data_IF_450237971280
#
_entry.id   IF_450237971280
#
_cell.length_a   1.000
_cell.length_b   1.000
_cell.length_c   1.000
_cell.angle_alpha   90.00
_cell.angle_beta   90.00
_cell.angle_gamma   90.00
#
_symmetry.space_group_name_H-M   'P 1'
#
loop_
_entity.id
_entity.type
_entity.pdbx_description
1 polymer ?
#
# COMPACT_ATOMS: atom_id res chain seq x y z
N UNK A 1 69.12 -15.51 32.38
CA UNK A 1 67.95 -16.97 31.83
C UNK A 1 67.07 -17.19 31.95
N UNK A 2 66.49 -16.60 33.43
CA UNK A 2 65.03 -16.96 34.27
C UNK A 2 64.29 -15.63 34.28
N UNK A 3 64.75 -14.93 34.32
CA UNK A 3 64.05 -13.25 33.93
C UNK A 3 63.67 -12.66 32.66
N UNK A 4 64.56 -13.25 31.01
CA UNK A 4 64.61 -13.02 30.38
C UNK A 4 63.21 -13.94 29.61
N UNK A 5 62.96 -15.16 30.37
CA UNK A 5 62.17 -16.39 29.97
C UNK A 5 60.52 -15.48 30.30
N UNK A 6 60.80 -14.89 31.58
CA UNK A 6 59.76 -14.78 32.12
C UNK A 6 59.29 -13.00 31.33
N UNK A 7 60.20 -11.98 30.84
CA UNK A 7 59.69 -11.19 30.14
C UNK A 7 59.21 -11.23 28.63
N UNK A 8 59.96 -12.08 28.18
CA UNK A 8 59.18 -12.80 26.77
C UNK A 8 57.95 -13.51 27.13
N UNK A 9 58.09 -14.31 27.93
CA UNK A 9 56.64 -14.75 28.21
C UNK A 9 55.21 -13.27 28.48
N UNK A 10 55.70 -12.51 28.63
CA UNK A 10 54.76 -11.61 29.22
C UNK A 10 54.87 -10.80 28.24
N UNK A 11 55.82 -10.47 27.26
CA UNK A 11 55.57 -9.82 25.78
C UNK A 11 54.20 -10.73 24.54
N UNK A 12 54.37 -12.05 24.97
CA UNK A 12 53.71 -12.85 24.05
C UNK A 12 52.42 -12.44 24.43
N UNK A 13 52.00 -12.45 25.46
CA UNK A 13 50.58 -11.85 26.54
C UNK A 13 50.48 -10.79 26.22
N UNK A 14 50.67 -10.18 26.24
CA UNK A 14 50.28 -8.76 25.88
C UNK A 14 50.14 -8.42 24.03
N UNK A 15 50.42 -9.25 23.48
CA UNK A 15 50.47 -9.53 22.09
C UNK A 15 49.40 -10.13 21.63
N UNK A 16 49.46 -11.11 22.24
CA UNK A 16 48.27 -12.02 21.73
C UNK A 16 46.59 -11.54 22.53
N UNK A 17 46.87 -10.72 23.91
CA UNK A 17 45.77 -9.85 24.37
C UNK A 17 45.74 -8.83 23.24
N UNK A 18 46.34 -8.00 22.91
CA UNK A 18 46.18 -6.28 21.77
C UNK A 18 45.38 -7.43 20.47
N UNK A 19 46.00 -8.06 19.63
CA UNK A 19 45.45 -9.37 18.60
C UNK A 19 43.64 -9.30 19.18
N UNK A 20 43.64 -10.06 20.29
CA UNK A 20 42.71 -10.61 20.68
C UNK A 20 41.38 -9.73 20.54
N UNK A 21 42.02 -7.88 20.92
CA UNK A 21 41.03 -6.85 21.25
C UNK A 21 40.78 -6.34 19.33
N UNK A 22 41.86 -6.37 18.92
CA UNK A 22 42.08 -5.86 17.56
C UNK A 22 41.16 -7.02 16.75
N UNK A 23 41.13 -8.24 16.92
CA UNK A 23 39.88 -9.13 15.78
C UNK A 23 38.67 -8.80 16.23
N UNK A 24 38.13 -8.29 17.80
CA UNK A 24 37.30 -8.09 18.47
C UNK A 24 36.46 -6.36 18.00
N UNK A 25 37.58 -5.61 17.90
CA UNK A 25 37.20 -4.35 17.46
C UNK A 25 36.60 -4.79 15.99
N UNK A 26 37.60 -5.59 15.20
CA UNK A 26 37.07 -5.64 13.52
C UNK A 26 35.81 -6.43 13.69
N UNK A 27 35.47 -7.57 14.41
CA UNK A 27 34.52 -8.15 14.33
C UNK A 27 33.04 -7.01 14.66
N UNK A 28 32.85 -6.23 15.53
CA UNK A 28 32.04 -5.58 15.98
C UNK A 28 31.94 -4.51 15.20
N UNK A 29 32.71 -3.89 14.18
CA UNK A 29 32.88 -2.81 13.04
C UNK A 29 32.28 -3.71 12.04
N UNK A 30 32.66 -4.60 11.43
CA UNK A 30 32.11 -5.62 10.47
C UNK A 30 30.66 -5.74 10.48
N UNK A 31 29.93 -6.50 11.97
CA UNK A 31 28.81 -6.29 11.89
C UNK A 31 28.18 -5.13 11.88
N UNK A 32 28.70 -3.65 12.91
CA UNK A 32 27.71 -2.79 12.45
C UNK A 32 27.59 -2.01 11.26
N UNK A 33 28.63 -1.90 10.17
CA UNK A 33 28.42 -2.18 8.63
C UNK A 33 27.69 -2.98 8.16
N UNK A 34 28.12 -3.95 8.42
CA UNK A 34 26.39 -5.54 7.79
C UNK A 34 24.87 -4.52 8.44
N UNK A 35 24.85 -3.87 9.81
CA UNK A 35 23.36 -4.05 10.20
C UNK A 35 23.15 -2.32 9.30
N UNK A 36 24.30 -1.40 9.43
CA UNK A 36 23.99 -0.14 8.27
C UNK A 36 23.26 -0.66 7.00
N UNK A 37 24.33 -1.39 6.28
CA UNK A 37 23.78 -1.78 4.86
C UNK A 37 21.80 -2.69 4.73
N UNK A 38 22.07 -3.44 5.77
CA UNK A 38 20.23 -3.96 5.89
C UNK A 38 19.40 -2.86 6.08
N UNK A 39 19.95 -2.25 6.62
CA UNK A 39 19.06 -0.61 7.15
C UNK A 39 18.76 0.03 5.98
N UNK A 40 20.09 0.30 5.51
CA UNK A 40 20.12 0.85 3.74
C UNK A 40 19.00 0.48 2.69
N UNK A 41 19.14 -1.16 2.91
CA UNK A 41 18.16 -1.54 2.07
C UNK A 41 16.88 -1.60 2.66
N UNK A 42 16.54 -1.77 3.55
CA UNK A 42 15.03 -1.46 4.05
C UNK A 42 14.54 0.08 3.53
N UNK A 43 15.05 0.97 3.81
CA UNK A 43 14.91 2.75 3.48
C UNK A 43 14.64 2.92 1.96
N UNK A 44 15.45 2.11 1.31
CA UNK A 44 15.29 2.17 0.00
C UNK A 44 13.88 1.30 -0.60
N UNK A 45 13.37 0.50 -0.06
CA UNK A 45 12.00 -0.65 -0.19
C UNK A 45 11.07 0.27 0.23
N UNK A 46 11.00 0.78 1.44
CA UNK A 46 10.63 2.08 1.76
C UNK A 46 10.29 3.18 0.91
N UNK A 47 11.23 3.98 0.60
CA UNK A 47 10.84 4.97 -0.44
C UNK A 47 10.31 4.48 -1.52
N UNK A 48 11.02 3.51 -2.36
CA UNK A 48 10.38 2.88 -3.34
C UNK A 48 8.74 2.57 -3.44
N UNK A 49 8.33 1.70 -2.39
CA UNK A 49 6.85 1.22 -2.25
C UNK A 49 6.41 2.69 -1.70
N UNK A 50 6.33 3.74 -1.28
CA UNK A 50 5.73 4.78 -0.86
C UNK A 50 4.98 5.30 -2.15
N UNK A 51 5.71 5.36 -3.63
CA UNK A 51 4.93 5.93 -4.84
C UNK A 51 3.88 5.03 -5.16
N UNK A 52 3.95 3.53 -4.60
CA UNK A 52 3.02 2.25 -5.45
C UNK A 52 1.85 2.77 -4.13
N UNK A 53 2.21 2.47 -3.21
CA UNK A 53 1.12 3.00 -2.15
C UNK A 53 0.09 3.83 -2.67
N UNK A 54 0.95 5.17 -2.53
CA UNK A 54 0.24 6.40 -3.05
C UNK A 54 -0.92 6.34 -4.24
N UNK A 55 -0.38 5.66 -5.18
CA UNK A 55 -0.85 5.52 -6.71
C UNK A 55 -1.99 4.24 -6.51
N UNK A 56 -2.18 3.02 -5.34
CA UNK A 56 -3.00 2.56 -4.92
C UNK A 56 -4.04 3.60 -4.40
N UNK A 57 -4.36 4.06 -3.07
CA UNK A 57 -5.02 5.01 -2.69
C UNK A 57 -5.56 6.28 -3.62
N UNK A 58 -5.21 6.65 -4.42
CA UNK A 58 -5.55 7.07 -5.59
C UNK A 58 -6.68 6.52 -6.76
N UNK A 59 -6.20 5.14 -6.96
CA UNK A 59 -7.17 4.67 -7.43
C UNK A 59 -8.65 4.22 -6.74
N UNK A 60 -8.38 4.19 -5.41
CA UNK A 60 -9.52 3.68 -5.01
C UNK A 60 -10.56 5.04 -4.57
N UNK A 61 -9.57 5.91 -4.32
CA UNK A 61 -10.27 7.46 -4.24
C UNK A 61 -11.19 7.22 -5.31
N UNK A 62 -10.38 7.34 -6.20
CA UNK A 62 -11.42 7.18 -7.61
C UNK A 62 -12.72 6.45 -8.30
N UNK A 63 -12.45 4.98 -7.01
CA UNK A 63 -13.58 4.07 -7.20
C UNK A 63 -14.85 4.72 -6.49
N UNK A 64 -13.98 5.27 -5.09
CA UNK A 64 -14.62 5.83 -4.02
C UNK A 64 -15.84 6.68 -5.32
N UNK A 65 -15.52 7.86 -5.61
CA UNK A 65 -16.22 9.04 -6.21
C UNK A 65 -16.92 8.64 -7.11
N UNK A 66 -16.35 7.78 -7.68
CA UNK A 66 -18.17 6.99 -9.02
C UNK A 66 -18.48 6.91 -8.36
N UNK A 67 -18.83 5.62 -7.31
CA UNK A 67 -19.33 4.68 -6.85
C UNK A 67 -20.30 5.76 -6.23
N UNK A 68 -19.66 6.81 -5.31
CA UNK A 68 -20.56 7.67 -4.66
C UNK A 68 -21.44 8.65 -5.41
N UNK A 69 -21.19 8.71 -6.75
CA UNK A 69 -21.99 9.80 -8.01
C UNK A 69 -23.35 8.97 -8.10
N UNK A 70 -22.50 7.38 -8.52
CA UNK A 70 -24.02 6.26 -9.37
C UNK A 70 -24.67 5.99 -7.89
N UNK A 71 -24.14 6.07 -6.96
CA UNK A 71 -25.36 5.93 -5.75
C UNK A 71 -26.30 6.79 -5.69
N UNK A 72 -25.55 8.13 -5.66
CA UNK A 72 -26.38 9.95 -5.31
C UNK A 72 -27.44 9.63 -6.19
N UNK A 73 -26.91 9.22 -7.60
CA UNK A 73 -28.48 8.90 -9.11
C UNK A 73 -28.86 8.29 -8.66
N UNK A 74 -28.73 6.96 -8.06
CA UNK A 74 -29.39 6.13 -7.68
C UNK A 74 -30.69 6.25 -6.52
N UNK A 75 -30.37 7.00 -5.49
CA UNK A 75 -30.98 7.50 -4.55
C UNK A 75 -32.34 7.92 -5.03
N UNK A 76 -31.50 9.33 -5.94
CA UNK A 76 -32.14 10.52 -6.04
C UNK A 76 -33.33 9.89 -7.11
N UNK A 77 -33.08 8.78 -7.82
CA UNK A 77 -33.99 8.76 -8.84
C UNK A 77 -34.48 7.35 -8.78
N UNK A 78 -34.31 6.75 -7.69
CA UNK A 78 -34.93 4.94 -7.18
C UNK A 78 -34.58 3.69 -8.79
N UNK A 79 -34.52 4.33 -9.52
CA UNK A 79 -33.77 3.36 -11.02
C UNK A 79 -32.24 3.94 -11.22
N UNK A 80 -31.77 2.68 -11.57
CA UNK A 80 -30.31 2.96 -12.37
C UNK A 80 -31.00 3.83 -13.31
N UNK A 81 -30.55 4.45 -14.48
CA UNK A 81 -30.78 5.26 -15.61
C UNK A 81 -29.61 4.45 -16.14
N UNK A 82 -29.52 4.95 -17.33
CA UNK A 82 -28.58 3.88 -18.56
C UNK A 82 -27.52 4.73 -18.90
N UNK A 83 -27.04 6.11 -18.08
CA UNK A 83 -26.34 6.84 -18.09
C UNK A 83 -25.33 6.47 -16.57
N UNK A 84 -26.26 6.46 -15.46
CA UNK A 84 -25.32 5.48 -14.34
C UNK A 84 -24.91 4.35 -14.86
N UNK A 85 -25.57 3.74 -15.37
CA UNK A 85 -25.16 2.03 -15.87
C UNK A 85 -24.07 1.80 -16.88
N UNK A 86 -23.84 3.13 -17.92
CA UNK A 86 -23.02 2.98 -18.52
C UNK A 86 -21.63 3.28 -17.86
N UNK A 87 -21.45 4.47 -16.43
CA UNK A 87 -20.76 4.83 -16.20
C UNK A 87 -19.80 3.86 -15.29
N UNK A 88 -20.90 3.17 -14.33
CA UNK A 88 -20.48 1.42 -13.78
C UNK A 88 -20.03 0.75 -14.83
N UNK A 89 -20.01 0.27 -15.82
CA UNK A 89 -19.56 -0.61 -16.62
C UNK A 89 -18.02 0.37 -17.29
N UNK A 90 -18.01 1.77 -17.50
CA UNK A 90 -17.08 2.52 -17.64
C UNK A 90 -16.07 1.89 -16.26
N UNK A 91 -16.30 2.60 -14.93
CA UNK A 91 -15.81 2.41 -13.87
C UNK A 91 -14.81 0.63 -13.80
N UNK A 92 -15.71 -0.65 -14.09
CA UNK A 92 -15.00 -1.98 -14.34
C UNK A 92 -14.11 -1.53 -15.03
N UNK A 93 -14.36 -1.20 -16.48
CA UNK A 93 -13.27 -1.14 -17.47
C UNK A 93 -11.97 -0.68 -17.38
N UNK A 94 -11.87 0.53 -16.92
CA UNK A 94 -11.09 1.68 -15.94
C UNK A 94 -10.47 0.60 -14.93
N UNK A 95 -11.44 0.52 -13.80
CA UNK A 95 -10.41 0.22 -12.88
C UNK A 95 -9.49 -1.55 -12.79
N UNK A 96 -10.15 -2.79 -14.08
CA UNK A 96 -9.44 -3.22 -14.47
C UNK A 96 -7.86 -3.21 -15.01
N UNK A 97 -7.96 -1.82 -15.74
CA UNK A 97 -6.60 -1.52 -16.44
C UNK A 97 -5.54 -0.84 -15.50
N UNK A 98 -6.48 0.10 -14.50
CA UNK A 98 -5.54 0.52 -13.59
C UNK A 98 -5.18 -0.10 -12.17
N UNK A 99 -5.74 -1.34 -11.83
CA UNK A 99 -5.45 -2.40 -10.83
C UNK A 99 -4.55 -3.11 -10.86
N UNK A 100 -3.21 -2.70 -10.51
CA UNK A 100 -2.06 -3.75 -10.51
C UNK A 100 -1.68 -4.35 -9.37
N UNK A 101 -2.78 -4.01 -8.24
CA UNK A 101 -2.97 -4.71 -7.01
C UNK A 101 -3.82 -5.52 -6.80
N UNK A 102 -3.48 -6.93 -6.42
CA UNK A 102 -4.55 -7.80 -6.14
C UNK A 102 -5.35 -7.62 -5.20
N UNK A 103 -6.26 -6.74 -4.77
CA UNK A 103 -7.52 -6.38 -3.85
C UNK A 103 -8.60 -7.66 -4.22
N UNK A 104 -8.79 -8.51 -4.26
CA UNK A 104 -9.97 -9.47 -4.55
C UNK A 104 -11.17 -9.32 -4.39
N UNK A 105 -11.42 -8.30 -3.01
CA UNK A 105 -12.67 -7.94 -2.51
C UNK A 105 -12.82 -6.66 -3.13
N UNK A 106 -12.59 -5.64 -3.77
CA UNK A 106 -12.78 -5.01 -4.48
C UNK A 106 -12.97 -5.34 -6.31
N UNK A 107 -12.08 -6.50 -6.31
CA UNK A 107 -12.52 -7.05 -7.77
C UNK A 107 -13.39 -7.62 -7.82
N UNK A 108 -13.96 -8.28 -6.67
CA UNK A 108 -15.04 -8.78 -7.02
C UNK A 108 -16.45 -7.72 -6.55
N UNK A 109 -16.39 -6.98 -6.37
CA UNK A 109 -17.43 -5.61 -5.70
C UNK A 109 -17.94 -5.01 -7.30
N UNK A 110 -16.46 -4.82 -7.59
CA UNK A 110 -16.39 -4.09 -9.19
C UNK A 110 -17.16 -4.95 -10.44
N UNK A 111 -16.72 -6.15 -10.45
CA UNK A 111 -17.41 -7.33 -11.43
C UNK A 111 -18.85 -7.40 -11.01
N UNK A 112 -19.40 -7.27 -9.65
CA UNK A 112 -20.68 -7.55 -9.78
C UNK A 112 -21.64 -6.76 -9.81
N UNK A 113 -20.91 -4.88 -9.72
CA UNK A 113 -21.31 -3.79 -10.35
C UNK A 113 -21.96 -4.15 -11.65
N UNK A 114 -20.44 -4.50 -12.34
CA UNK A 114 -20.44 -4.64 -13.88
C UNK A 114 -21.36 -5.09 -14.34
N UNK A 115 -21.77 -6.90 -13.36
CA UNK A 115 -22.74 -7.72 -14.02
C UNK A 115 -23.96 -7.13 -13.61
N UNK A 116 -24.63 -6.09 -12.89
CA UNK A 116 -25.88 -6.17 -12.18
C UNK A 116 -26.41 -4.65 -12.98
N UNK A 117 -25.17 -3.61 -13.89
CA UNK A 117 -25.15 -2.51 -14.33
C UNK A 117 -26.14 -3.11 -15.89
N UNK A 118 -25.33 -4.41 -15.92
CA UNK A 118 -25.79 -4.78 -18.00
C UNK A 118 -27.31 -4.96 -17.71
N UNK A 119 -27.71 -4.89 -18.67
CA UNK A 119 -29.20 -4.90 -19.11
C UNK A 119 -29.13 -6.56 -18.85
N UNK A 120 -30.35 -7.37 -18.21
CA UNK A 120 -30.20 -8.22 -17.94
C UNK A 120 -31.50 -9.10 -19.23
N UNK A 121 -30.77 -10.34 -19.50
CA UNK A 121 -31.68 -10.78 -20.86
C UNK A 121 -33.07 -10.85 -20.30
N UNK A 122 -34.08 -10.29 -21.34
CA UNK A 122 -35.66 -9.98 -21.36
C UNK A 122 -36.13 -9.42 -19.91
N UNK A 123 -35.29 -8.22 -19.43
CA UNK A 123 -35.73 -7.12 -18.47
C UNK A 123 -35.83 -5.92 -19.34
N UNK A 124 -36.71 -5.40 -18.89
CA UNK A 124 -37.33 -4.31 -19.00
C UNK A 124 -36.35 -3.00 -18.04
N UNK A 125 -36.04 -2.80 -16.82
CA UNK A 125 -35.69 -2.30 -15.65
C UNK A 125 -34.37 -3.56 -15.29
N UNK A 126 -33.21 -2.65 -14.00
CA UNK A 126 -32.33 -2.54 -13.39
C UNK A 126 -32.78 -3.03 -12.58
N UNK A 127 -32.57 -3.81 -11.01
CA UNK A 127 -33.22 -3.96 -9.86
C UNK A 127 -32.01 -3.07 -8.82
N UNK A 128 -32.83 -1.95 -8.26
CA UNK A 128 -31.97 -0.69 -7.37
C UNK A 128 -31.52 -1.51 -6.50
N UNK A 129 -32.22 -1.98 -5.29
CA UNK A 129 -31.76 -2.68 -4.02
C UNK A 129 -30.45 -3.30 -4.30
N UNK A 130 -30.29 -4.21 -5.09
CA UNK A 130 -28.69 -5.48 -4.89
C UNK A 130 -27.51 -4.30 -5.37
N UNK A 131 -28.11 -3.08 -6.63
CA UNK A 131 -26.80 -2.10 -6.93
C UNK A 131 -26.81 -1.08 -5.69
N UNK A 132 -27.85 -0.78 -4.75
CA UNK A 132 -27.13 -0.13 -3.74
C UNK A 132 -26.07 -0.80 -2.69
N UNK A 133 -27.03 -2.02 -2.46
CA UNK A 133 -25.91 -2.66 -1.84
C UNK A 133 -24.79 -2.76 -1.97
N UNK A 134 -23.96 -3.26 -3.43
CA UNK A 134 -23.53 -3.32 -4.22
C UNK A 134 -22.29 -1.73 -4.27
N UNK A 135 -22.66 -1.11 -3.72
CA UNK A 135 -22.37 0.86 -3.83
C UNK A 135 -21.65 0.99 -2.47
N UNK A 136 -22.67 0.47 -1.63
CA UNK A 136 -22.58 0.58 0.06
C UNK A 136 -21.28 0.06 0.08
N UNK A 137 -21.45 -1.11 0.09
CA UNK A 137 -19.63 -2.02 -0.05
C UNK A 137 -18.55 -0.90 -0.63
N UNK A 138 -18.50 -1.01 -2.00
CA UNK A 138 -17.92 -0.41 -2.45
C UNK A 138 -17.41 1.23 -1.85
N UNK A 139 -18.38 1.67 -1.74
CA UNK A 139 -17.91 2.98 -0.99
C UNK A 139 -17.29 2.77 0.61
N UNK A 140 -17.93 2.00 1.08
CA UNK A 140 -17.15 1.34 2.47
C UNK A 140 -15.71 1.20 2.87
N UNK A 141 -15.35 -0.12 1.77
CA UNK A 141 -14.05 -0.31 1.47
C UNK A 141 -12.87 0.63 1.06
N UNK A 142 -13.09 1.84 0.07
CA UNK A 142 -12.65 2.67 -0.72
C UNK A 142 -12.67 3.65 0.67
N UNK A 143 -13.51 4.09 1.53
CA UNK A 143 -13.68 5.33 2.11
C UNK A 143 -12.36 6.29 3.00
N UNK A 144 -11.59 5.20 3.62
CA UNK A 144 -10.57 5.41 4.07
C UNK A 144 -9.12 5.78 3.59
N UNK A 145 -9.08 5.76 2.18
CA UNK A 145 -7.95 5.66 1.02
C UNK A 145 -8.59 7.17 0.31
N UNK A 146 -9.53 7.17 -0.16
CA UNK A 146 -10.27 8.61 0.05
C UNK A 146 -9.90 9.88 0.95
N UNK A 147 -10.56 9.07 1.80
CA UNK A 147 -10.14 9.97 3.30
C UNK A 147 -8.76 10.83 3.43
N UNK A 148 -8.14 10.09 3.22
CA UNK A 148 -6.53 9.80 3.70
C UNK A 148 -5.72 10.86 2.58
N UNK A 149 -5.94 10.36 1.43
CA UNK A 149 -5.80 12.16 0.53
C UNK A 149 -6.14 13.14 0.23
N UNK A 150 -7.85 13.21 0.90
CA UNK A 150 -8.50 14.63 1.15
C UNK A 150 -7.89 15.19 2.55
N UNK A 151 -7.36 14.78 3.32
CA UNK A 151 -6.59 15.31 4.72
C UNK A 151 -5.69 15.78 4.32
N UNK A 152 -5.69 17.53 4.57
CA UNK A 152 -4.45 18.09 4.15
C UNK A 152 -3.25 17.37 5.44
N UNK A 153 -2.29 17.22 4.60
CA UNK A 153 -1.14 16.41 5.57
C UNK A 153 -0.31 17.77 6.50
N UNK A 154 -0.54 17.08 8.02
CA UNK A 154 -0.24 18.58 8.56
C UNK A 154 1.29 19.13 8.11
N UNK A 155 1.98 18.27 7.59
CA UNK A 155 3.01 18.96 7.12
C UNK A 155 2.97 19.68 5.45
N UNK A 156 1.88 19.89 4.55
CA UNK A 156 1.88 20.53 3.47
C UNK A 156 1.14 21.91 4.35
N UNK A 157 0.58 22.16 5.17
CA UNK A 157 0.35 23.12 5.89
C UNK A 157 1.41 24.23 6.82
N UNK A 158 2.44 23.48 6.39
CA UNK A 158 3.92 24.19 7.45
C UNK A 158 4.48 24.49 6.30
N UNK A 159 4.14 24.79 4.35
CA UNK A 159 5.20 25.68 3.34
C UNK A 159 4.05 26.66 2.70
N UNK A 160 3.38 27.09 3.50
CA UNK A 160 2.98 28.54 3.11
C UNK A 160 3.00 29.67 4.44
#
# INVERSE_FOLDING_TARGET
MQQELWAEQDRLRKQAEAEEEERRREAAVKERLRQMKVDAARERLHEAMSPLEEAAKQVHAAVYEAAAAIRDSLHKHEVLHGASAKRARQLARWFRLMSWQKDAELDALIAELERLASRPAGKTKREPGPIGEVLDDIIGLCYADARALTEPTRMGALEL
#
